data_IF_239160480511
#
_entry.id   IF_239160480511
#
_cell.length_a   1.000
_cell.length_b   1.000
_cell.length_c   1.000
_cell.angle_alpha   90.00
_cell.angle_beta   90.00
_cell.angle_gamma   90.00
#
_symmetry.space_group_name_H-M   'P 1'
#
loop_
_entity.id
_entity.type
_entity.pdbx_description
1 polymer ?
#
# COMPACT_ATOMS: atom_id res chain seq x y z
N UNK A 1 -3.70 -10.02 11.18
CA UNK A 1 -3.59 -8.09 11.21
C UNK A 1 -4.16 -8.67 9.93
N UNK A 2 -5.17 -7.80 9.26
CA UNK A 2 -4.93 -6.92 7.96
C UNK A 2 -4.59 -6.07 7.67
N UNK A 3 -4.26 -6.17 6.69
CA UNK A 3 -3.02 -5.26 5.86
C UNK A 3 -3.10 -4.76 4.35
N UNK A 4 -3.23 -3.30 4.68
CA UNK A 4 -3.57 -3.17 2.88
C UNK A 4 -1.95 -2.55 2.54
N UNK A 5 -1.13 -2.92 1.45
CA UNK A 5 -0.36 -2.12 1.16
C UNK A 5 -0.46 -1.45 -0.25
N UNK A 6 -0.43 -0.41 -0.46
CA UNK A 6 0.49 0.77 -1.61
C UNK A 6 0.72 0.37 -2.30
N UNK A 7 1.02 0.22 -3.43
CA UNK A 7 2.14 -0.22 -4.37
C UNK A 7 2.66 -1.69 -4.44
N UNK A 8 2.82 -2.43 -5.45
CA UNK A 8 3.40 -3.37 -5.55
C UNK A 8 4.99 -3.92 -6.10
N UNK A 9 5.30 -2.28 -6.21
CA UNK A 9 6.38 -2.64 -7.03
C UNK A 9 7.66 -3.22 -6.21
N UNK A 10 8.98 -2.84 -5.59
CA UNK A 10 10.17 -4.09 -5.44
C UNK A 10 9.99 -3.54 -4.12
N UNK A 11 9.20 -2.64 -2.96
CA UNK A 11 9.73 -2.42 -1.60
C UNK A 11 7.99 -2.88 -0.89
N UNK A 12 7.05 -2.43 -1.99
CA UNK A 12 5.84 -3.24 -1.35
C UNK A 12 5.92 -4.70 -1.77
N UNK A 13 6.13 -5.12 -3.08
CA UNK A 13 6.38 -6.73 -3.15
C UNK A 13 7.27 -7.31 -1.89
N UNK A 14 8.31 -6.71 -1.57
CA UNK A 14 8.58 -7.50 -0.62
C UNK A 14 8.11 -7.09 0.53
N UNK A 15 7.81 -6.45 1.19
CA UNK A 15 6.88 -6.08 2.50
C UNK A 15 5.95 -6.74 2.48
N UNK A 16 4.99 -7.18 1.68
CA UNK A 16 4.03 -8.37 1.73
C UNK A 16 4.25 -9.86 1.51
N UNK A 17 4.94 -9.84 1.21
CA UNK A 17 6.16 -11.38 0.94
C UNK A 17 6.15 -11.75 2.89
N UNK A 18 6.89 -10.42 3.17
CA UNK A 18 7.48 -10.53 5.24
C UNK A 18 6.11 -10.86 5.73
N UNK A 19 4.97 -10.18 5.52
CA UNK A 19 3.56 -10.06 6.48
C UNK A 19 3.23 -10.93 6.07
N UNK A 20 3.31 -11.60 4.52
CA UNK A 20 2.31 -12.49 4.49
C UNK A 20 2.37 -13.87 5.08
N UNK A 21 4.06 -13.91 5.25
CA UNK A 21 4.69 -14.99 5.82
C UNK A 21 4.33 -14.88 7.11
N UNK A 22 4.76 -14.11 7.84
CA UNK A 22 4.07 -14.10 9.34
C UNK A 22 2.75 -14.40 9.56
N UNK A 23 1.83 -14.54 8.52
CA UNK A 23 0.38 -15.10 8.97
C UNK A 23 -0.75 -13.53 9.15
N UNK A 24 -0.74 -12.88 8.39
CA UNK A 24 -0.89 -11.47 8.03
C UNK A 24 -1.76 -11.77 6.87
N UNK A 25 -3.10 -11.13 7.11
CA UNK A 25 -3.97 -11.00 5.53
C UNK A 25 -3.51 -9.58 4.83
N UNK A 26 -3.20 -9.70 3.84
CA UNK A 26 -2.44 -8.57 2.96
C UNK A 26 -3.25 -8.34 1.47
N UNK A 27 -3.49 -7.33 1.38
CA UNK A 27 -3.80 -6.98 -0.06
C UNK A 27 -3.11 -5.62 -0.33
N UNK A 28 -3.08 -5.32 -1.80
CA UNK A 28 -2.28 -5.01 -2.37
C UNK A 28 -3.07 -3.98 -3.47
N UNK A 29 -2.72 -2.72 -3.31
CA UNK A 29 -2.68 -1.98 -4.18
C UNK A 29 -2.37 -1.57 -4.97
N UNK A 30 -2.21 -1.64 -6.64
CA UNK A 30 -1.44 -1.23 -7.91
C UNK A 30 -2.07 -0.87 -9.14
N UNK A 31 -1.87 0.68 -9.29
CA UNK A 31 -2.16 1.28 -10.02
C UNK A 31 -1.40 0.31 -11.62
N UNK A 32 -0.58 -0.18 -11.88
CA UNK A 32 0.41 -0.44 -13.26
C UNK A 32 -0.41 -1.91 -13.43
N UNK A 33 -0.79 -1.85 -14.41
CA UNK A 33 -1.24 -3.47 -15.03
C UNK A 33 -0.48 -4.54 -14.59
N UNK A 34 0.79 -4.98 -15.11
CA UNK A 34 1.98 -5.09 -15.17
C UNK A 34 2.50 -5.90 -14.23
N UNK A 35 2.59 -4.76 -12.33
CA UNK A 35 2.33 -5.17 -11.61
C UNK A 35 1.80 -5.82 -10.96
N UNK A 36 0.49 -5.52 -11.12
CA UNK A 36 -0.78 -5.72 -10.32
C UNK A 36 -0.70 -7.22 -10.79
N UNK A 37 -0.58 -8.01 -12.10
CA UNK A 37 -0.66 -8.96 -12.33
C UNK A 37 0.41 -9.92 -11.76
N UNK A 38 1.64 -9.57 -11.84
CA UNK A 38 2.92 -9.85 -11.15
C UNK A 38 2.37 -10.35 -9.81
N UNK A 39 1.61 -9.33 -9.04
CA UNK A 39 1.34 -9.81 -7.34
C UNK A 39 0.08 -10.74 -7.79
N UNK A 40 -0.50 -10.89 -8.50
CA UNK A 40 -1.66 -11.90 -8.50
C UNK A 40 -0.84 -13.24 -8.83
N UNK A 41 -0.17 -13.12 -9.58
CA UNK A 41 0.45 -14.28 -9.72
C UNK A 41 1.37 -14.99 -8.67
N UNK A 42 2.20 -14.67 -7.80
CA UNK A 42 2.36 -14.62 -6.42
C UNK A 42 1.59 -14.83 -5.24
N UNK A 43 0.26 -14.71 -6.15
CA UNK A 43 -0.69 -15.28 -5.03
C UNK A 43 -1.36 -14.17 -4.10
N UNK A 44 -1.23 -13.01 -4.08
CA UNK A 44 -1.65 -12.10 -3.64
C UNK A 44 -3.16 -11.56 -3.81
N UNK A 45 -4.37 -11.40 -2.83
CA UNK A 45 -4.77 -10.39 -3.25
C UNK A 45 -4.63 -8.73 -3.71
N UNK A 46 -4.78 -8.72 -5.11
CA UNK A 46 -4.71 -7.04 -5.24
C UNK A 46 -6.15 -6.49 -5.86
N UNK A 47 -5.88 -5.13 -6.02
CA UNK A 47 -7.03 -4.57 -6.27
C UNK A 47 -6.10 -3.14 -7.19
N UNK A 48 -6.54 -3.60 -8.20
CA UNK A 48 -5.52 -2.57 -9.55
C UNK A 48 -6.98 -1.02 -9.34
N UNK A 49 -5.60 0.04 -9.37
CA UNK A 49 -6.38 1.23 -9.64
C UNK A 49 -5.00 2.25 -8.81
N UNK A 50 -5.66 3.41 -8.53
CA UNK A 50 -4.65 4.71 -8.38
C UNK A 50 -4.80 4.57 -6.10
N UNK A 51 -3.96 4.38 -5.64
CA UNK A 51 -3.96 4.35 -4.42
C UNK A 51 -4.18 5.58 -3.23
N UNK A 52 -4.40 6.98 -4.42
CA UNK A 52 -4.88 7.87 -3.75
C UNK A 52 -6.51 8.55 -4.03
N UNK A 53 -6.81 7.36 -4.80
CA UNK A 53 -8.42 6.92 -4.73
C UNK A 53 -8.95 6.38 -3.22
N UNK A 54 -10.44 7.47 -2.59
CA UNK A 54 -10.76 6.98 -1.82
C UNK A 54 -11.50 5.95 -1.92
N UNK A 55 -12.16 5.02 -3.10
CA UNK A 55 -13.12 4.25 -3.60
C UNK A 55 -12.21 2.86 -3.74
N UNK A 56 -11.21 2.79 -4.34
CA UNK A 56 -10.11 2.29 -4.56
C UNK A 56 -9.55 1.79 -3.30
N UNK A 57 -9.03 2.48 -2.12
CA UNK A 57 -8.63 2.34 -0.90
C UNK A 57 -9.93 1.43 -0.31
N UNK A 58 -10.92 1.71 -0.01
CA UNK A 58 -12.32 1.42 0.36
C UNK A 58 -12.77 0.18 -0.15
N UNK A 59 -12.46 -0.62 -1.40
CA UNK A 59 -12.70 -1.94 -1.99
C UNK A 59 -11.30 -2.60 -1.79
N UNK A 60 -10.43 -1.81 -1.31
CA UNK A 60 -9.23 -3.10 -0.66
C UNK A 60 -9.32 -3.12 0.44
N UNK A 61 -10.44 -2.67 1.15
CA UNK A 61 -10.54 -2.85 2.62
C UNK A 61 -10.40 -1.99 3.70
N UNK A 62 -9.54 -1.08 3.03
CA UNK A 62 -9.03 0.29 4.08
C UNK A 62 -9.55 0.16 5.53
N UNK A 63 -11.11 0.36 5.34
CA UNK A 63 -11.91 0.98 6.84
C UNK A 63 -11.67 -0.34 7.47
N UNK A 64 -11.21 -1.43 7.19
CA UNK A 64 -11.19 -2.20 8.31
C UNK A 64 -9.80 -2.89 8.74
N UNK A 65 -8.89 -1.88 8.08
CA UNK A 65 -7.38 -2.33 8.17
C UNK A 65 -7.06 -2.21 9.46
N UNK A 66 -5.92 -2.97 9.83
CA UNK A 66 -5.07 -2.78 11.07
C UNK A 66 -4.13 -2.04 10.76
N UNK A 67 -3.88 -2.22 9.60
CA UNK A 67 -2.35 -1.35 9.56
C UNK A 67 -2.34 -0.91 7.55
N UNK A 68 -1.72 0.35 7.36
CA UNK A 68 -1.41 0.19 5.77
C UNK A 68 -0.06 0.96 5.77
N UNK A 69 0.84 -0.10 4.50
CA UNK A 69 1.98 0.57 4.22
C UNK A 69 1.53 1.52 2.75
N UNK A 70 2.25 2.54 2.80
CA UNK A 70 2.40 3.15 1.76
C UNK A 70 3.55 3.39 1.00
N UNK A 71 3.47 2.39 -0.02
CA UNK A 71 5.17 1.92 -0.37
C UNK A 71 5.52 2.17 -1.92
N UNK A 72 4.56 2.97 -2.44
CA UNK A 72 4.65 3.53 -3.78
C UNK A 72 5.97 4.63 -4.25
N UNK A 73 6.84 4.81 -5.12
CA UNK A 73 7.46 5.65 -5.27
C UNK A 73 6.83 7.34 -5.48
N UNK A 74 5.44 7.45 -5.40
CA UNK A 74 4.90 8.81 -5.59
C UNK A 74 4.94 9.39 -3.81
N UNK A 75 5.48 10.13 -3.51
CA UNK A 75 5.17 10.80 -1.89
C UNK A 75 3.56 11.07 -2.23
N UNK A 76 3.10 11.94 -3.06
CA UNK A 76 2.13 12.24 -2.86
C UNK A 76 1.04 11.81 -2.55
N UNK A 77 0.76 10.36 -3.44
CA UNK A 77 0.01 9.34 -3.58
C UNK A 77 0.19 8.70 -1.97
N UNK A 78 1.61 8.50 -1.63
CA UNK A 78 1.90 7.65 -0.12
C UNK A 78 0.96 8.69 0.90
N UNK A 79 1.02 9.74 1.20
CA UNK A 79 0.40 10.69 1.83
C UNK A 79 -0.83 11.10 1.83
N UNK A 80 -1.70 11.08 1.02
CA UNK A 80 -3.20 10.68 0.65
C UNK A 80 -3.59 9.55 1.18
N UNK A 81 -2.90 8.11 0.60
CA UNK A 81 -3.01 6.88 1.16
C UNK A 81 -3.25 6.89 2.81
N UNK A 82 -2.23 7.87 3.60
CA UNK A 82 -2.10 7.34 4.61
C UNK A 82 -2.60 8.54 5.34
N UNK A 83 -3.32 9.64 4.86
CA UNK A 83 -4.29 10.52 5.77
C UNK A 83 -5.81 9.95 5.71
N UNK A 84 -5.62 9.05 4.33
CA UNK A 84 -7.38 8.16 4.22
C UNK A 84 -7.43 7.18 5.66
N UNK A 85 -6.03 6.43 5.94
CA UNK A 85 -6.24 5.45 6.27
C UNK A 85 -6.11 5.84 7.97
N UNK A 86 -5.46 7.07 8.31
CA UNK A 86 -5.52 7.59 9.42
C UNK A 86 -6.90 8.11 9.94
N UNK A 87 -7.52 7.91 9.19
CA UNK A 87 -9.17 8.57 9.21
C UNK A 87 -9.89 7.47 9.82
N UNK A 88 -9.85 6.33 9.27
CA UNK A 88 -10.39 4.89 9.53
C UNK A 88 -9.35 4.26 11.08
N UNK A 89 -8.46 5.26 11.39
CA UNK A 89 -7.79 4.40 13.03
C UNK A 89 -6.69 3.70 12.74
N UNK A 90 -6.71 3.52 11.24
CA UNK A 90 -5.85 2.09 11.15
C UNK A 90 -3.87 2.88 10.93
N UNK A 91 -3.21 1.72 11.28
CA UNK A 91 -2.18 2.18 11.98
C UNK A 91 -0.87 2.47 10.17
N UNK A 92 -0.25 3.63 10.39
CA UNK A 92 0.36 3.66 9.16
C UNK A 92 1.83 3.83 8.60
N UNK A 93 2.33 3.29 7.56
CA UNK A 93 3.99 3.71 7.34
C UNK A 93 3.90 4.13 5.94
N UNK A 94 4.57 5.28 5.89
CA UNK A 94 4.79 5.68 4.60
C UNK A 94 6.26 5.93 4.44
N UNK A 95 6.53 5.09 2.94
CA UNK A 95 7.59 5.74 2.29
C UNK A 95 7.81 7.09 1.78
N UNK A 96 9.23 7.40 2.45
CA UNK A 96 9.97 8.89 2.16
C UNK A 96 11.23 8.40 1.16
N UNK A 97 11.06 9.24 -0.30
CA UNK A 97 12.36 9.13 -0.95
C UNK A 97 13.34 9.94 -0.43
N UNK A 98 14.73 9.44 -0.98
CA UNK A 98 15.96 10.58 -0.18
C UNK A 98 15.60 11.85 -0.85
N UNK A 99 15.57 12.30 -1.80
CA UNK A 99 15.61 13.64 -2.45
C UNK A 99 14.60 14.58 -1.58
N UNK A 100 13.59 13.71 -1.49
CA UNK A 100 12.69 14.44 -0.85
C UNK A 100 12.96 14.69 0.85
N UNK A 101 13.30 13.54 1.30
CA UNK A 101 14.23 13.96 2.45
C UNK A 101 14.98 15.30 2.62
N UNK A 102 16.01 15.54 1.86
CA UNK A 102 16.48 16.55 1.65
C UNK A 102 16.48 17.62 1.52
N UNK A 103 15.33 18.04 0.81
CA UNK A 103 14.19 18.93 0.51
C UNK A 103 13.36 19.92 1.82
N UNK A 104 13.41 18.70 3.00
CA UNK A 104 12.88 18.67 4.35
C UNK A 104 13.21 19.50 5.33
N UNK A 105 14.61 19.15 5.18
CA UNK A 105 15.66 19.17 6.09
C UNK A 105 16.35 20.41 5.60
#
# INVERSE_FOLDING_TARGET
MNIVIIGAGRVGSRTARVVANEGHDVTLVERDYDKAERARNEGFDVVEGDGSSEDVLTEAGLETADACGALTGDLNTNFVACMVASHYGCRTVLRIDEDYREEIY
#
